data_IF_740987246967
#
_entry.id   IF_740987246967
#
_cell.length_a   1.000
_cell.length_b   1.000
_cell.length_c   1.000
_cell.angle_alpha   90.00
_cell.angle_beta   90.00
_cell.angle_gamma   90.00
#
_symmetry.space_group_name_H-M   'P 1'
#
loop_
_entity.id
_entity.type
_entity.pdbx_description
1 polymer ?
#
# COMPACT_ATOMS: atom_id res chain seq x y z
N UNK A 1 17.99 -18.55 -11.31
CA UNK A 1 17.98 -17.69 -10.30
C UNK A 1 16.60 -17.35 -10.01
N UNK A 2 15.88 -18.08 -9.01
CA UNK A 2 14.86 -18.30 -8.82
C UNK A 2 14.22 -18.41 -7.30
N UNK A 3 14.93 -17.45 -6.77
CA UNK A 3 14.74 -17.30 -5.15
C UNK A 3 14.57 -15.99 -4.85
N UNK A 4 13.16 -15.26 -4.98
CA UNK A 4 13.28 -13.90 -4.15
C UNK A 4 11.72 -13.72 -4.14
N UNK A 5 10.87 -14.03 -5.35
CA UNK A 5 9.51 -13.95 -4.59
C UNK A 5 8.75 -14.02 -3.70
N UNK A 6 9.00 -15.20 -3.28
CA UNK A 6 8.26 -15.32 -1.79
C UNK A 6 8.25 -14.47 -0.05
N UNK A 7 9.50 -13.81 -0.78
CA UNK A 7 9.71 -12.82 0.64
C UNK A 7 9.08 -11.47 0.65
N UNK A 8 8.67 -11.13 -0.76
CA UNK A 8 8.06 -9.89 -1.26
C UNK A 8 6.32 -10.23 -0.86
N UNK A 9 5.99 -10.93 -1.17
CA UNK A 9 4.76 -11.79 -1.00
C UNK A 9 4.39 -11.80 0.64
N UNK A 10 5.15 -12.14 1.68
CA UNK A 10 5.31 -11.93 3.08
C UNK A 10 5.35 -10.80 3.83
N UNK A 11 6.23 -9.98 2.61
CA UNK A 11 6.19 -8.24 3.28
C UNK A 11 4.79 -7.40 2.64
N UNK A 12 4.41 -7.64 1.92
CA UNK A 12 3.16 -7.07 1.37
C UNK A 12 1.63 -7.65 2.62
N UNK A 13 2.07 -9.21 2.60
CA UNK A 13 0.79 -9.38 3.47
C UNK A 13 1.16 -8.66 5.00
N UNK A 14 2.37 -8.56 5.51
CA UNK A 14 2.78 -8.41 7.09
C UNK A 14 2.54 -6.52 7.28
N UNK A 15 2.61 -5.95 5.09
CA UNK A 15 2.51 -4.51 5.45
C UNK A 15 1.08 -4.51 5.81
N UNK A 16 0.03 -5.28 5.08
CA UNK A 16 -1.24 -4.83 5.57
C UNK A 16 -2.04 -5.67 6.77
N UNK A 17 -1.05 -6.43 7.04
CA UNK A 17 -1.70 -7.03 8.62
C UNK A 17 -1.29 -6.18 9.49
N UNK A 18 -0.27 -5.21 9.44
CA UNK A 18 0.33 -4.44 10.38
C UNK A 18 0.00 -3.05 10.35
N UNK A 19 -0.94 -2.29 9.16
CA UNK A 19 -1.29 -0.77 9.18
C UNK A 19 -2.33 -0.80 8.79
N UNK A 20 -3.28 -2.23 8.99
CA UNK A 20 -4.51 -1.66 9.34
C UNK A 20 -5.86 -2.19 8.39
N UNK A 21 -5.45 -3.25 7.68
CA UNK A 21 -6.59 -4.05 7.20
C UNK A 21 -6.61 -5.23 6.67
N UNK A 22 -6.80 -6.75 7.78
CA UNK A 22 -6.01 -8.10 7.52
C UNK A 22 -6.78 -8.27 5.94
N UNK A 23 -5.08 -8.83 5.78
CA UNK A 23 -5.37 -9.35 4.49
C UNK A 23 -4.18 -10.40 3.83
N UNK A 24 -4.36 -11.74 3.64
CA UNK A 24 -3.64 -12.71 3.53
C UNK A 24 -2.04 -12.89 3.50
N UNK A 25 -1.38 -13.86 3.89
CA UNK A 25 -0.64 -14.58 3.29
C UNK A 25 -1.03 -15.93 2.69
N UNK A 26 -1.03 -15.58 1.27
CA UNK A 26 -1.29 -16.90 0.77
C UNK A 26 -0.20 -17.55 0.12
N UNK A 27 0.61 -18.95 0.79
CA UNK A 27 1.29 -19.63 0.27
C UNK A 27 0.90 -20.10 -0.65
N UNK A 28 1.32 -20.31 -1.95
CA UNK A 28 0.61 -20.91 -3.60
C UNK A 28 0.75 -22.43 -2.91
N UNK A 29 -0.53 -22.74 -2.92
CA UNK A 29 -1.03 -24.02 -3.03
C UNK A 29 -0.54 -24.69 -3.67
N UNK A 30 0.70 -25.36 -4.02
CA UNK A 30 1.40 -26.32 -4.80
C UNK A 30 0.57 -27.47 -4.55
N UNK A 31 0.10 -27.66 -6.08
CA UNK A 31 -0.59 -28.62 -6.63
C UNK A 31 0.83 -29.63 -6.33
N UNK A 32 0.78 -30.32 -5.68
CA UNK A 32 1.24 -31.65 -5.37
C UNK A 32 0.67 -32.38 -6.44
N UNK A 33 0.79 -31.97 -7.65
CA UNK A 33 0.80 -33.36 -8.71
C UNK A 33 1.32 -34.54 -8.18
N UNK A 34 0.62 -35.66 -8.06
CA UNK A 34 1.15 -37.28 -7.80
C UNK A 34 2.31 -37.37 -8.72
N UNK A 35 2.87 -37.64 -8.41
CA UNK A 35 4.39 -38.11 -9.53
C UNK A 35 3.69 -39.12 -10.36
N UNK A 36 4.04 -39.11 -11.44
CA UNK A 36 2.94 -40.15 -12.82
C UNK A 36 3.60 -41.46 -12.37
N UNK A 37 2.92 -42.45 -12.28
CA UNK A 37 3.62 -44.03 -11.98
C UNK A 37 3.53 -44.04 -13.45
N UNK A 38 4.84 -44.31 -13.53
CA UNK A 38 6.07 -44.92 -15.06
C UNK A 38 4.85 -45.95 -15.40
N UNK A 39 4.14 -46.09 -16.32
CA UNK A 39 3.63 -47.63 -17.28
C UNK A 39 4.92 -48.09 -17.85
N UNK A 40 4.96 -49.41 -17.65
CA UNK A 40 5.94 -49.70 -18.87
C UNK A 40 5.20 -49.55 -20.23
N UNK A 41 6.52 -50.03 -20.68
CA UNK A 41 6.31 -49.94 -22.77
C UNK A 41 5.63 -51.49 -23.10
N UNK A 42 4.63 -51.59 -24.29
CA UNK A 42 4.69 -51.19 -25.32
C UNK A 42 2.96 -51.86 -25.85
N UNK A 43 3.02 -52.27 -27.33
CA UNK A 43 3.46 -51.39 -28.82
C UNK A 43 2.29 -50.46 -29.36
N UNK A 44 2.65 -49.50 -30.68
CA UNK A 44 2.54 -49.13 -31.56
C UNK A 44 1.10 -49.71 -32.30
N UNK A 45 0.09 -49.15 -32.59
CA UNK A 45 -0.52 -48.80 -33.99
C UNK A 45 -1.24 -47.63 -34.76
N UNK A 46 -0.46 -47.38 -35.95
CA UNK A 46 -1.02 -46.35 -37.23
C UNK A 46 -2.18 -45.48 -36.47
N UNK A 47 -1.79 -44.23 -37.37
CA UNK A 47 -2.57 -43.07 -37.82
C UNK A 47 -3.62 -43.47 -38.99
N UNK A 48 -4.68 -42.44 -39.37
CA UNK A 48 -4.48 -41.58 -40.00
C UNK A 48 -5.88 -40.46 -39.79
N UNK A 49 -6.21 -39.27 -40.67
CA UNK A 49 -5.31 -38.03 -40.70
C UNK A 49 -6.84 -36.81 -40.80
N UNK A 50 -6.57 -35.60 -41.23
CA UNK A 50 -6.69 -34.26 -40.49
C UNK A 50 -8.15 -34.21 -41.43
N UNK A 51 -9.16 -33.41 -40.94
CA UNK A 51 -10.64 -33.10 -41.60
C UNK A 51 -10.60 -31.63 -41.27
N UNK A 52 -10.22 -30.82 -42.09
CA UNK A 52 -10.72 -29.37 -42.65
C UNK A 52 -12.07 -29.86 -43.56
N UNK A 53 -12.83 -28.54 -42.92
CA UNK A 53 -14.24 -28.54 -43.39
C UNK A 53 -14.57 -26.99 -43.28
N UNK A 54 -14.69 -26.33 -44.55
CA UNK A 54 -15.38 -25.51 -45.42
C UNK A 54 -16.61 -25.30 -45.84
N UNK A 55 -17.70 -24.10 -45.47
CA UNK A 55 -18.85 -24.09 -46.79
C UNK A 55 -19.41 -23.36 -45.93
N UNK A 56 -19.62 -21.93 -46.08
CA UNK A 56 -20.24 -21.45 -47.29
C UNK A 56 -21.79 -21.89 -47.39
N UNK A 57 -22.69 -20.45 -47.44
CA UNK A 57 -23.77 -20.10 -48.25
C UNK A 57 -24.57 -19.34 -47.42
N UNK A 58 -24.91 -17.87 -47.97
CA UNK A 58 -25.62 -17.58 -48.98
C UNK A 58 -26.85 -17.37 -48.37
N UNK A 59 -27.51 -16.21 -48.24
CA UNK A 59 -28.24 -15.27 -49.27
C UNK A 59 -28.77 -13.80 -48.09
N UNK A 60 -28.75 -12.85 -49.03
CA UNK A 60 -29.72 -11.57 -49.57
C UNK A 60 -30.42 -11.14 -48.47
N UNK A 61 -31.11 -9.65 -49.29
CA UNK A 61 -30.68 -8.69 -49.97
C UNK A 61 -30.65 -7.42 -49.69
N UNK A 62 -29.92 -6.62 -50.90
CA UNK A 62 -29.77 -5.10 -50.69
C UNK A 62 -31.20 -4.42 -50.80
N UNK A 63 -30.96 -3.28 -49.69
CA UNK A 63 -31.86 -2.54 -49.75
C UNK A 63 -31.03 -0.98 -49.77
N UNK A 64 -32.17 -0.22 -50.79
CA UNK A 64 -31.38 1.20 -51.38
C UNK A 64 -31.34 2.09 -50.22
N UNK A 65 -30.03 2.82 -50.40
CA UNK A 65 -29.64 3.96 -50.13
C UNK A 65 -30.96 5.00 -50.00
N UNK A 66 -31.22 5.36 -49.13
CA UNK A 66 -31.94 7.22 -49.49
C UNK A 66 -31.07 8.17 -49.27
N UNK A 67 -31.11 9.14 -50.29
CA UNK A 67 -30.41 10.23 -50.77
C UNK A 67 -29.88 11.43 -49.41
N UNK A 68 -28.57 11.97 -48.97
CA UNK A 68 -28.14 12.15 -47.68
C UNK A 68 -29.08 13.30 -47.56
N UNK A 69 -29.68 13.64 -46.59
CA UNK A 69 -30.74 14.62 -45.89
C UNK A 69 -29.67 15.33 -45.25
N UNK A 70 -29.80 16.99 -45.72
CA UNK A 70 -28.83 17.59 -45.38
C UNK A 70 -28.84 18.23 -44.18
N UNK A 71 -27.39 18.25 -43.34
CA UNK A 71 -26.61 18.01 -42.24
C UNK A 71 -27.98 18.88 -41.36
N UNK A 72 -28.51 18.46 -39.78
CA UNK A 72 -28.91 19.09 -39.05
C UNK A 72 -27.95 20.36 -38.56
N UNK A 73 -29.01 21.69 -38.39
CA UNK A 73 -28.11 22.50 -38.05
C UNK A 73 -26.99 22.26 -36.47
N UNK A 74 -26.56 22.56 -36.33
CA UNK A 74 -25.09 22.37 -35.31
C UNK A 74 -25.79 23.15 -34.38
N UNK A 75 -25.89 21.64 -33.31
CA UNK A 75 -26.28 22.80 -32.09
C UNK A 75 -25.12 23.57 -31.41
N UNK A 76 -25.64 24.36 -30.92
CA UNK A 76 -24.93 25.87 -30.01
C UNK A 76 -23.90 24.73 -29.38
N UNK A 77 -22.69 25.42 -30.21
CA UNK A 77 -21.27 25.05 -29.77
C UNK A 77 -21.13 25.05 -28.31
N UNK A 78 -20.93 23.66 -27.83
CA UNK A 78 -20.80 23.53 -26.55
C UNK A 78 -18.99 24.20 -26.64
N UNK A 79 -19.26 25.15 -25.81
CA UNK A 79 -18.14 26.02 -24.97
C UNK A 79 -17.00 24.57 -24.93
N UNK A 80 -16.39 24.68 -25.80
CA UNK A 80 -14.93 23.82 -25.04
C UNK A 80 -15.00 24.42 -24.12
N UNK A 81 -15.30 23.08 -22.96
CA UNK A 81 -14.94 23.37 -21.67
C UNK A 81 -13.29 23.00 -21.44
N UNK A 82 -12.82 24.09 -21.53
CA UNK A 82 -10.95 24.03 -21.32
C UNK A 82 -10.91 22.94 -20.40
N UNK A 83 -10.90 21.92 -20.51
CA UNK A 83 -10.43 21.36 -19.70
C UNK A 83 -9.12 22.06 -18.99
N UNK A 84 -9.52 22.67 -17.89
CA UNK A 84 -9.37 23.22 -16.67
C UNK A 84 -8.68 21.87 -16.23
N UNK A 85 -7.52 21.78 -15.94
CA UNK A 85 -6.52 20.70 -15.36
C UNK A 85 -7.53 20.28 -14.06
N UNK A 86 -7.97 19.17 -14.16
CA UNK A 86 -8.57 18.88 -12.92
C UNK A 86 -7.58 18.62 -12.01
N UNK A 87 -7.30 19.83 -11.17
CA UNK A 87 -6.56 19.57 -9.87
C UNK A 87 -7.18 18.63 -9.20
N UNK A 88 -7.19 17.34 -9.12
CA UNK A 88 -7.46 16.49 -8.56
C UNK A 88 -7.27 16.96 -6.50
N UNK A 89 -8.01 17.86 -6.34
CA UNK A 89 -7.61 18.06 -5.24
C UNK A 89 -7.61 16.90 -4.00
N UNK A 90 -6.58 15.93 -3.25
CA UNK A 90 -6.91 15.23 -2.16
C UNK A 90 -7.32 15.72 -1.32
N UNK A 91 -8.50 15.70 -0.79
CA UNK A 91 -9.35 15.74 0.10
C UNK A 91 -8.51 15.87 1.14
N UNK A 92 -8.54 16.99 2.61
CA UNK A 92 -8.34 18.58 2.49
C UNK A 92 -6.95 18.93 2.50
N UNK A 93 -5.81 18.49 1.72
CA UNK A 93 -4.60 19.05 1.39
C UNK A 93 -3.36 18.96 2.20
N UNK A 94 -2.73 18.95 1.53
CA UNK A 94 -1.74 18.31 0.29
C UNK A 94 -0.04 17.97 0.43
N UNK A 95 -0.09 16.85 0.20
CA UNK A 95 1.15 16.66 -1.22
C UNK A 95 1.05 16.33 -2.20
N UNK A 96 1.45 16.88 -3.33
CA UNK A 96 1.79 16.27 -4.88
C UNK A 96 2.90 16.93 -5.47
N UNK A 97 3.28 16.06 -5.69
CA UNK A 97 4.26 15.73 -7.29
C UNK A 97 4.05 15.03 -8.22
N UNK A 98 3.02 15.25 -8.74
CA UNK A 98 2.48 14.75 -10.12
C UNK A 98 2.27 12.97 -10.68
N UNK A 99 2.24 12.30 -9.63
CA UNK A 99 1.71 10.74 -9.93
C UNK A 99 0.53 10.43 -9.32
N UNK A 100 -0.13 9.81 -9.94
CA UNK A 100 -1.55 8.61 -8.64
C UNK A 100 -1.15 7.96 -7.87
N UNK A 101 -0.24 8.78 -7.02
CA UNK A 101 0.08 7.32 -6.17
C UNK A 101 -1.10 6.20 -5.83
N UNK A 102 -1.11 5.21 -5.68
CA UNK A 102 -2.35 4.31 -5.67
C UNK A 102 -2.67 4.25 -3.31
N UNK A 103 -1.10 4.83 -2.83
CA UNK A 103 -1.29 4.80 -1.48
C UNK A 103 -0.36 5.85 -1.38
N UNK A 104 -0.70 6.06 -0.08
CA UNK A 104 -0.26 6.95 0.71
C UNK A 104 -0.12 6.79 2.65
N UNK A 105 0.99 6.09 3.11
CA UNK A 105 1.20 5.63 4.62
C UNK A 105 1.88 6.89 5.21
N UNK A 106 1.34 7.58 6.08
CA UNK A 106 1.65 8.42 7.26
C UNK A 106 1.79 8.11 8.82
N UNK A 107 3.20 8.10 9.44
CA UNK A 107 3.11 7.99 10.43
C UNK A 107 3.86 8.69 11.56
N UNK A 108 2.58 8.80 12.88
CA UNK A 108 3.19 10.14 13.67
C UNK A 108 4.68 9.72 14.64
N UNK A 109 5.64 9.66 14.51
CA UNK A 109 6.48 8.88 15.25
C UNK A 109 6.96 9.60 16.59
N UNK A 110 6.22 10.62 16.55
CA UNK A 110 6.27 11.80 17.89
C UNK A 110 5.54 10.90 18.85
N UNK A 111 4.43 10.82 18.60
CA UNK A 111 2.77 10.03 19.29
C UNK A 111 3.10 9.26 19.48
N UNK A 112 3.85 7.69 18.77
CA UNK A 112 4.00 6.48 18.79
C UNK A 112 5.07 6.58 19.45
N UNK A 113 6.26 7.18 20.14
CA UNK A 113 7.38 7.03 21.01
C UNK A 113 6.28 7.80 22.53
N UNK A 114 5.44 8.17 22.54
CA UNK A 114 4.77 8.48 23.53
C UNK A 114 3.86 7.56 24.50
N UNK A 115 3.75 6.16 23.82
CA UNK A 115 2.51 5.63 24.06
C UNK A 115 3.76 4.04 23.73
N UNK A 116 3.10 2.81 25.10
CA UNK A 116 3.38 1.69 24.94
C UNK A 116 3.06 1.23 24.00
N UNK A 117 2.42 0.79 22.82
CA UNK A 117 1.36 0.27 22.09
C UNK A 117 2.26 1.09 20.88
N UNK A 118 2.72 2.75 21.23
CA UNK A 118 3.09 3.44 20.01
C UNK A 118 4.52 2.53 19.46
N UNK A 119 4.82 2.41 20.40
CA UNK A 119 6.26 1.67 20.46
C UNK A 119 7.01 0.88 19.89
N UNK A 120 5.94 -0.44 20.22
CA UNK A 120 5.96 -1.60 19.50
C UNK A 120 5.11 -1.30 17.86
N UNK A 121 4.63 -0.57 17.48
CA UNK A 121 3.79 -0.30 16.49
C UNK A 121 5.33 0.62 15.39
N UNK A 122 5.95 1.16 16.09
CA UNK A 122 7.44 1.80 15.54
C UNK A 122 8.24 0.88 15.05
N UNK A 123 8.43 -0.14 15.69
CA UNK A 123 8.79 -1.42 15.59
C UNK A 123 8.74 -2.42 14.43
N UNK A 124 7.29 -2.52 14.30
CA UNK A 124 6.97 -2.63 13.00
C UNK A 124 7.18 -1.95 11.86
N UNK A 125 7.05 -0.46 12.00
CA UNK A 125 7.49 0.39 10.83
C UNK A 125 8.54 0.15 11.01
N UNK A 126 9.79 -0.38 11.71
CA UNK A 126 11.55 -0.48 11.46
C UNK A 126 11.51 -0.91 10.65
N UNK A 127 10.70 -2.19 10.35
CA UNK A 127 10.89 -3.35 9.61
C UNK A 127 10.47 -3.62 8.36
N UNK A 128 10.24 -1.97 7.80
CA UNK A 128 10.05 -1.38 6.28
C UNK A 128 11.24 -1.48 5.74
N UNK A 129 11.36 -1.60 4.31
CA UNK A 129 12.39 -2.01 3.84
C UNK A 129 13.20 -0.36 3.33
N UNK A 130 12.22 0.35 3.08
CA UNK A 130 12.72 1.56 2.76
C UNK A 130 13.05 2.49 4.16
N UNK A 131 12.46 1.85 5.52
CA UNK A 131 12.67 2.47 6.69
C UNK A 131 14.20 2.04 7.11
N UNK A 132 14.94 0.60 6.71
CA UNK A 132 16.22 -0.19 6.96
C UNK A 132 16.53 0.78 5.80
N UNK A 133 16.65 0.62 4.75
CA UNK A 133 17.61 1.77 3.56
C UNK A 133 18.18 2.91 4.28
N UNK A 134 17.02 3.92 4.55
CA UNK A 134 16.93 5.03 5.12
C UNK A 134 18.04 5.22 6.58
N UNK A 135 17.93 4.05 7.39
CA UNK A 135 18.63 3.75 8.36
C UNK A 135 19.69 3.73 8.07
N UNK A 136 20.33 2.75 7.33
CA UNK A 136 21.12 2.16 7.16
C UNK A 136 22.06 3.60 5.57
N UNK A 137 21.80 3.43 5.13
CA UNK A 137 22.24 5.14 4.15
C UNK A 137 22.19 6.25 4.44
N UNK A 138 22.19 6.57 6.15
CA UNK A 138 22.07 8.02 6.51
C UNK A 138 22.23 7.86 7.91
N UNK A 139 22.80 8.73 8.48
CA UNK A 139 22.75 9.05 10.07
C UNK A 139 21.78 9.35 10.83
N UNK A 140 20.31 9.90 10.19
CA UNK A 140 19.21 9.86 10.60
C UNK A 140 18.22 8.15 10.83
N UNK A 141 18.40 8.15 12.24
CA UNK A 141 16.87 6.90 12.33
C UNK A 141 15.63 7.28 12.77
N UNK A 142 14.52 7.07 11.25
CA UNK A 142 13.52 7.53 11.65
C UNK A 142 12.87 7.94 12.64
N UNK A 143 13.34 6.32 14.05
CA UNK A 143 12.03 6.39 14.68
C UNK A 143 12.88 6.99 16.19
N UNK A 144 14.35 7.12 15.88
CA UNK A 144 14.67 8.12 17.37
C UNK A 144 14.61 9.71 16.52
N UNK A 145 14.88 10.08 15.79
CA UNK A 145 15.65 11.43 15.08
C UNK A 145 13.90 12.05 14.53
N UNK A 146 13.31 11.22 14.13
CA UNK A 146 11.80 11.57 13.35
C UNK A 146 10.43 12.28 13.83
N UNK A 147 10.02 13.52 13.41
CA UNK A 147 8.66 14.14 14.28
C UNK A 147 7.43 13.05 13.42
N UNK A 148 7.73 12.85 12.21
CA UNK A 148 6.74 11.80 11.15
C UNK A 148 7.76 11.28 10.41
N UNK A 149 6.76 9.96 9.62
CA UNK A 149 7.34 9.22 8.46
C UNK A 149 6.53 9.27 7.34
N UNK A 150 6.62 10.01 5.98
CA UNK A 150 5.39 9.55 4.91
C UNK A 150 6.12 8.67 3.69
N UNK A 151 5.46 7.36 3.91
CA UNK A 151 5.39 6.42 2.54
C UNK A 151 4.52 6.60 1.42
N UNK A 152 5.09 6.89 0.40
CA UNK A 152 3.79 6.91 -0.98
C UNK A 152 4.25 6.46 -2.12
N UNK A 153 3.72 5.68 -2.55
CA UNK A 153 3.56 4.91 -4.11
C UNK A 153 2.63 4.15 -5.00
N UNK A 154 3.02 3.84 -5.65
CA UNK A 154 2.33 2.80 -7.02
C UNK A 154 2.20 1.68 -5.93
N UNK A 155 2.45 1.32 -5.52
CA UNK A 155 2.62 -0.16 -5.26
C UNK A 155 3.06 -0.48 -3.95
N UNK A 156 2.52 -1.29 -3.04
CA UNK A 156 2.95 -1.30 -1.36
C UNK A 156 3.89 -2.89 -1.93
N UNK A 157 3.40 -3.38 -2.83
CA UNK A 157 4.29 -4.72 -2.95
C UNK A 157 5.77 -4.58 -3.58
N UNK A 158 6.40 -3.64 -4.57
CA UNK A 158 7.46 -2.82 -5.18
C UNK A 158 8.04 -1.97 -4.29
N UNK A 159 9.26 -2.62 -3.58
CA UNK A 159 9.95 -1.62 -2.84
C UNK A 159 11.13 -0.64 -3.82
N UNK A 160 11.23 0.20 -3.86
CA UNK A 160 11.72 0.91 -4.51
C UNK A 160 11.66 2.09 -5.63
N UNK A 161 10.45 1.59 -6.05
CA UNK A 161 9.10 2.65 -6.39
C UNK A 161 8.31 4.06 -5.77
N UNK A 162 8.73 3.45 -4.36
CA UNK A 162 8.03 4.45 -3.15
C UNK A 162 8.72 5.64 -3.01
N UNK A 163 8.45 6.42 -2.57
CA UNK A 163 8.89 7.94 -2.07
C UNK A 163 8.95 7.65 -0.45
N UNK A 164 9.79 7.68 0.42
CA UNK A 164 10.24 7.99 1.70
C UNK A 164 10.60 9.42 2.01
N UNK A 165 9.81 10.01 2.80
CA UNK A 165 10.34 11.41 3.49
C UNK A 165 10.43 11.41 5.04
N UNK A 166 11.17 11.45 5.73
CA UNK A 166 10.81 11.94 7.23
C UNK A 166 11.49 13.01 8.11
N UNK A 167 10.69 13.98 8.12
CA UNK A 167 10.89 15.09 8.97
C UNK A 167 11.39 14.33 10.48
N UNK A 168 12.72 15.45 10.35
CA UNK A 168 13.35 15.18 11.57
C UNK A 168 13.91 16.40 12.08
N UNK A 169 14.27 15.94 13.84
CA UNK A 169 14.52 17.94 14.31
C UNK A 169 16.07 17.75 14.24
N UNK A 170 17.17 16.75 13.94
CA UNK A 170 18.16 16.95 13.65
C UNK A 170 18.96 18.56 12.88
N UNK A 171 20.09 19.01 13.58
CA UNK A 171 20.26 19.99 12.95
C UNK A 171 20.78 19.45 10.99
N UNK A 172 20.88 20.43 10.21
CA UNK A 172 20.72 20.87 8.84
C UNK A 172 22.12 20.28 8.92
N UNK A 173 23.04 20.73 9.21
CA UNK A 173 24.96 20.29 9.12
C UNK A 173 24.81 19.18 8.85
N UNK A 174 24.32 18.41 10.12
CA UNK A 174 24.86 16.97 10.70
C UNK A 174 24.19 16.34 9.57
N UNK A 175 22.84 16.34 9.65
CA UNK A 175 22.14 15.38 8.08
C UNK A 175 23.35 15.45 6.94
N UNK A 176 23.15 17.20 6.60
CA UNK A 176 24.11 17.37 5.11
C UNK A 176 25.94 16.49 5.16
N UNK A 177 26.49 16.72 6.39
CA UNK A 177 27.45 15.84 7.27
C UNK A 177 27.56 14.39 6.48
N UNK A 178 26.02 13.43 6.66
CA UNK A 178 25.87 12.40 6.77
C UNK A 178 26.05 12.16 5.24
N UNK A 179 24.98 12.62 4.99
CA UNK A 179 24.73 12.51 3.20
C UNK A 179 25.99 12.49 2.46
N UNK A 180 26.80 13.51 3.01
CA UNK A 180 28.24 13.79 2.35
C UNK A 180 28.78 12.38 2.53
N UNK A 181 29.35 11.56 3.70
CA UNK A 181 29.64 10.50 4.28
C UNK A 181 29.51 9.50 3.27
N UNK A 182 28.58 9.68 3.33
CA UNK A 182 27.49 8.63 2.63
C UNK A 182 27.72 8.41 1.06
N UNK A 183 28.88 8.91 0.94
CA UNK A 183 29.05 9.30 -1.00
C UNK A 183 28.17 9.74 -1.68
N UNK A 184 27.38 10.88 -1.05
CA UNK A 184 26.69 11.33 -2.36
C UNK A 184 26.95 12.61 -2.69
N UNK A 185 27.12 12.58 -4.04
CA UNK A 185 27.09 14.10 -4.62
C UNK A 185 26.23 15.17 -4.63
N UNK A 186 26.63 16.28 -3.79
CA UNK A 186 25.92 17.76 -3.97
C UNK A 186 25.37 17.81 -5.78
N UNK A 187 24.18 18.06 -5.67
CA UNK A 187 23.17 18.43 -7.30
C UNK A 187 23.33 19.95 -6.84
N UNK A 188 24.16 20.23 -7.65
CA UNK A 188 24.06 21.61 -8.06
C UNK A 188 23.23 22.56 -7.09
N UNK A 189 23.39 23.36 -6.31
CA UNK A 189 22.35 24.28 -5.26
C UNK A 189 20.83 24.81 -6.32
N UNK A 190 20.11 24.01 -5.78
CA UNK A 190 18.80 24.45 -5.97
C UNK A 190 18.89 25.57 -5.30
N UNK A 191 17.36 26.64 -5.07
CA UNK A 191 17.34 27.43 -4.91
C UNK A 191 17.28 27.99 -3.68
N UNK A 192 18.27 28.89 -2.96
CA UNK A 192 18.68 28.78 -1.44
C UNK A 192 18.19 28.05 -0.46
N UNK A 193 18.69 26.75 0.05
CA UNK A 193 19.16 25.96 0.79
C UNK A 193 18.67 24.49 1.07
N UNK A 194 18.19 24.51 -0.71
CA UNK A 194 18.08 23.01 -0.45
C UNK A 194 19.36 21.93 -0.90
N UNK A 195 19.72 21.20 0.09
CA UNK A 195 20.81 20.11 -0.72
C UNK A 195 20.32 19.36 -1.15
N UNK A 196 20.40 19.64 -2.67
CA UNK A 196 19.97 17.77 -3.40
C UNK A 196 21.63 16.98 -3.48
N UNK A 197 20.82 15.56 -3.45
CA UNK A 197 22.40 14.90 -3.34
C UNK A 197 22.12 13.46 -4.36
N UNK A 198 22.97 13.24 -5.38
CA UNK A 198 22.85 11.52 -5.76
C UNK A 198 23.32 10.49 -5.30
N UNK A 199 22.71 9.65 -5.31
CA UNK A 199 23.17 8.31 -5.01
C UNK A 199 23.98 7.52 -5.61
N UNK A 200 24.56 6.36 -5.04
CA UNK A 200 25.66 5.45 -5.28
C UNK A 200 24.73 4.13 -4.91
N UNK A 201 23.65 3.74 -6.29
CA UNK A 201 23.14 2.75 -6.37
C UNK A 201 22.28 3.27 -7.51
N UNK A 202 21.67 2.38 -8.53
CA UNK A 202 21.38 3.12 -9.88
C UNK A 202 20.12 3.68 -9.96
N UNK A 203 18.56 3.35 -9.01
CA UNK A 203 18.01 3.34 -8.65
C UNK A 203 17.05 4.51 -7.65
N UNK A 204 17.99 4.55 -6.71
CA UNK A 204 17.25 5.82 -5.47
C UNK A 204 18.08 6.89 -5.73
N UNK A 205 17.41 8.16 -5.45
CA UNK A 205 18.12 9.65 -5.30
C UNK A 205 17.86 9.80 -3.48
N UNK A 206 18.77 10.43 -2.90
CA UNK A 206 18.44 10.81 -0.81
C UNK A 206 19.12 12.18 -0.97
N UNK A 207 17.69 13.12 -0.98
CA UNK A 207 18.29 15.14 -0.96
C UNK A 207 17.18 15.04 0.52
N UNK A 208 17.82 16.39 0.87
CA UNK A 208 17.33 17.12 1.72
C UNK A 208 16.49 18.89 0.86
N UNK A 209 15.20 18.98 1.00
CA UNK A 209 14.53 19.72 0.06
C UNK A 209 14.37 21.00 0.91
N UNK A 210 14.44 20.65 2.39
CA UNK A 210 14.32 21.96 3.47
C UNK A 210 15.34 21.18 4.56
N UNK A 211 15.62 21.70 5.76
CA UNK A 211 16.80 21.73 6.50
C UNK A 211 16.14 20.53 7.44
N UNK A 212 15.08 19.96 7.81
CA UNK A 212 14.05 19.69 8.35
C UNK A 212 13.58 18.19 7.75
N UNK A 213 13.64 18.14 6.37
CA UNK A 213 13.51 17.26 5.56
C UNK A 213 14.37 16.49 5.01
N UNK A 214 14.28 14.94 4.92
CA UNK A 214 14.88 14.25 4.45
C UNK A 214 13.73 13.21 3.78
N UNK A 215 14.89 12.91 2.12
CA UNK A 215 13.80 12.19 1.13
C UNK A 215 14.54 11.36 0.44
N UNK A 216 14.12 10.08 0.61
CA UNK A 216 14.50 8.97 -0.35
C UNK A 216 13.41 8.91 -1.52
N UNK A 217 13.69 8.79 -3.03
CA UNK A 217 12.80 8.66 -3.79
C UNK A 217 13.89 8.13 -5.46
N UNK A 218 12.69 7.60 -5.74
CA UNK A 218 13.20 6.74 -7.34
C UNK A 218 13.76 7.89 -8.00
N UNK A 219 15.51 8.01 -8.60
CA UNK A 219 15.98 8.60 -9.24
C UNK A 219 15.43 8.86 -10.63
N UNK A 220 14.93 9.19 -10.92
CA UNK A 220 14.05 9.71 -12.13
C UNK A 220 13.06 10.16 -12.49
N UNK A 221 12.80 10.46 -10.41
CA UNK A 221 11.16 11.14 -10.02
C UNK A 221 12.09 12.55 -9.03
N UNK A 222 13.46 12.29 -8.99
CA UNK A 222 13.97 12.54 -7.26
C UNK A 222 13.64 14.23 -8.16
N UNK A 223 14.22 14.87 -9.13
CA UNK A 223 14.09 16.34 -9.74
C UNK A 223 12.72 16.67 -9.47
N UNK A 224 11.59 16.29 -9.87
CA UNK A 224 10.08 16.42 -9.66
C UNK A 224 9.78 16.79 -8.41
N UNK A 225 10.02 15.49 -7.55
CA UNK A 225 9.61 15.48 -6.14
C UNK A 225 10.59 16.68 -4.96
N UNK A 226 11.51 16.77 -5.08
CA UNK A 226 12.64 17.51 -4.40
C UNK A 226 12.08 19.05 -4.97
N UNK A 227 11.48 19.41 -6.23
CA UNK A 227 10.54 21.02 -6.05
C UNK A 227 9.24 21.15 -5.47
N UNK A 228 8.85 19.71 -5.43
CA UNK A 228 7.41 20.25 -4.45
C UNK A 228 7.31 20.09 -3.12
N UNK A 229 8.33 19.31 -2.93
CA UNK A 229 8.51 19.11 -1.43
C UNK A 229 8.95 20.42 -1.14
N UNK A 230 9.62 21.84 -1.20
CA UNK A 230 9.81 22.61 -1.12
C UNK A 230 9.28 23.44 0.21
N UNK A 231 7.98 22.90 -0.14
CA UNK A 231 6.61 23.57 0.70
C UNK A 231 6.45 22.68 1.89
N UNK A 232 6.35 23.52 3.06
CA UNK A 232 5.84 22.51 4.19
C UNK A 232 4.93 21.09 3.80
N UNK A 233 5.14 19.81 4.26
CA UNK A 233 4.43 18.86 4.02
C UNK A 233 3.52 18.52 5.33
N UNK A 234 2.37 18.39 4.83
CA UNK A 234 1.34 18.00 5.98
C UNK A 234 0.96 16.59 6.05
N UNK A 235 1.44 15.98 7.06
CA UNK A 235 0.89 14.14 6.78
C UNK A 235 -0.39 13.89 7.12
N UNK A 236 -1.37 15.25 7.20
CA UNK A 236 -2.62 14.81 7.72
C UNK A 236 -3.09 13.94 9.09
N UNK A 237 -2.04 14.00 10.09
CA UNK A 237 -2.71 13.49 11.16
C UNK A 237 -4.01 14.32 11.68
N UNK A 238 -4.15 13.35 12.53
CA UNK A 238 -5.50 14.09 13.50
C UNK A 238 -4.88 13.75 14.98
N UNK A 239 -5.46 14.33 15.78
CA UNK A 239 -5.46 13.91 17.23
C UNK A 239 -5.07 12.65 17.89
N UNK A 240 -4.34 12.13 18.03
CA UNK A 240 -4.21 10.72 19.21
C UNK A 240 -3.93 9.59 17.83
N UNK A 241 -3.74 10.12 16.34
CA UNK A 241 -3.52 8.91 15.09
C UNK A 241 -1.72 8.52 15.33
N UNK A 242 -1.80 7.31 15.66
CA UNK A 242 -0.56 6.92 15.68
C UNK A 242 0.12 7.08 14.11
N UNK A 243 -0.63 5.98 12.57
CA UNK A 243 -0.60 5.87 11.65
C UNK A 243 -1.96 6.41 10.92
N UNK A 244 -1.89 6.84 9.79
CA UNK A 244 -2.64 6.32 8.88
C UNK A 244 -2.17 6.17 7.65
N UNK A 245 -3.25 5.02 6.81
CA UNK A 245 -2.90 4.57 5.12
C UNK A 245 -4.03 5.06 4.36
N UNK A 246 -3.44 5.45 3.43
CA UNK A 246 -4.65 5.99 2.26
C UNK A 246 -4.41 5.38 0.82
N UNK A 247 -5.63 5.18 0.35
CA UNK A 247 -5.37 4.13 -0.80
C UNK A 247 -6.26 4.82 -1.70
N UNK A 248 -5.67 4.82 -3.14
CA UNK A 248 -7.01 5.70 -4.44
C UNK A 248 -6.64 4.61 -4.99
N UNK A 249 -7.79 4.14 -5.51
CA UNK A 249 -8.20 2.73 -5.97
C UNK A 249 -7.20 1.51 -5.57
N UNK A 250 -7.83 1.02 -4.70
CA UNK A 250 -7.22 0.00 -3.65
C UNK A 250 -6.66 -1.19 -4.49
N UNK A 251 -7.04 -1.72 -5.07
CA UNK A 251 -6.41 -2.52 -5.81
C UNK A 251 -5.92 -2.49 -6.55
N UNK A 252 -5.18 -1.21 -6.75
CA UNK A 252 -3.88 -0.92 -7.59
C UNK A 252 -2.48 -0.73 -6.68
N UNK A 253 -2.88 -0.57 -5.65
CA UNK A 253 -1.77 -1.18 -4.59
C UNK A 253 -2.15 -2.32 -3.92
N UNK A 254 -3.00 -2.83 -3.40
CA UNK A 254 -2.97 -4.84 -3.58
C UNK A 254 -3.94 -5.45 -4.22
N UNK A 255 -3.55 -6.72 -4.53
CA UNK A 255 -4.10 -7.33 -5.77
C UNK A 255 -5.47 -7.97 -4.64
N UNK A 256 -5.57 -7.82 -3.70
CA UNK A 256 -6.38 -8.71 -2.69
C UNK A 256 -8.01 -7.58 -2.55
N UNK A 257 -8.14 -6.29 -2.63
CA UNK A 257 -9.09 -5.78 -2.00
C UNK A 257 -9.92 -5.33 -3.47
N UNK A 258 -11.73 -5.30 -3.64
CA UNK A 258 -12.33 -5.89 -4.99
C UNK A 258 -11.69 -3.94 -5.75
N UNK A 259 -12.22 -4.70 -6.88
CA UNK A 259 -11.64 -3.49 -7.57
C UNK A 259 -12.85 -2.41 -7.99
N UNK A 260 -13.55 -2.76 -7.41
CA UNK A 260 -15.20 -1.56 -7.30
C UNK A 260 -14.83 -0.57 -6.08
N UNK A 261 -13.70 -0.59 -5.18
CA UNK A 261 -13.23 0.47 -3.89
C UNK A 261 -12.82 1.44 -5.09
N UNK A 262 -13.44 2.51 -4.51
CA UNK A 262 -12.80 3.93 -5.06
C UNK A 262 -11.51 4.55 -3.99
N UNK A 263 -11.84 4.53 -2.92
CA UNK A 263 -10.89 4.65 -1.51
C UNK A 263 -11.06 4.20 -0.49
N UNK A 264 -10.18 3.67 0.06
CA UNK A 264 -9.78 3.17 1.37
C UNK A 264 -9.22 4.10 2.36
N UNK A 265 -9.46 4.34 3.60
CA UNK A 265 -8.52 5.23 4.77
C UNK A 265 -8.58 4.23 6.24
N UNK A 266 -7.27 3.81 6.18
CA UNK A 266 -7.17 3.59 7.61
C UNK A 266 -6.35 4.08 8.92
N UNK A 267 -6.64 4.05 9.63
CA UNK A 267 -6.29 4.68 10.58
C UNK A 267 -5.87 3.81 11.94
N UNK A 268 -4.71 4.11 12.76
CA UNK A 268 -4.27 3.61 13.75
C UNK A 268 -3.81 4.56 15.16
N UNK A 269 -4.94 3.82 16.06
CA UNK A 269 -4.38 4.69 17.56
C UNK A 269 -4.45 3.79 18.50
N UNK A 270 -3.93 4.41 19.89
CA UNK A 270 -3.60 3.73 20.74
C UNK A 270 -4.75 3.25 21.41
N UNK A 271 -4.75 2.14 22.18
CA UNK A 271 -6.28 2.04 23.00
C UNK A 271 -6.26 2.40 24.14
N UNK A 272 -6.78 2.23 25.18
CA UNK A 272 -6.72 2.83 26.55
C UNK A 272 -6.20 1.73 27.99
N UNK A 273 -6.18 0.57 27.13
CA UNK A 273 -5.73 -0.26 27.42
C UNK A 273 -3.90 -0.68 27.19
N UNK A 274 -3.19 -0.07 26.35
CA UNK A 274 -1.81 -0.37 26.03
C UNK A 274 -2.05 -0.93 24.51
N UNK A 275 -3.07 -1.33 24.16
CA UNK A 275 -3.17 -1.81 22.54
C UNK A 275 -3.92 -0.84 21.84
N UNK A 276 -4.14 -1.51 20.88
CA UNK A 276 -3.91 -0.79 19.37
C UNK A 276 -5.33 -0.93 18.89
N UNK A 277 -6.21 0.45 18.41
CA UNK A 277 -7.43 0.72 17.59
C UNK A 277 -7.01 0.74 16.20
N UNK A 278 -7.70 -0.07 15.51
CA UNK A 278 -7.77 0.44 14.11
C UNK A 278 -9.16 0.47 13.41
N UNK A 279 -9.05 1.53 12.56
CA UNK A 279 -10.50 1.58 11.89
C UNK A 279 -10.00 1.52 10.74
N UNK A 280 -10.69 1.49 9.62
CA UNK A 280 -10.98 1.73 8.24
C UNK A 280 -12.41 2.20 7.32
N UNK A 281 -12.22 2.71 6.49
CA UNK A 281 -13.33 3.06 6.17
C UNK A 281 -12.90 3.17 4.34
N UNK A 282 -13.96 2.29 3.74
CA UNK A 282 -13.67 2.72 2.35
C UNK A 282 -14.77 2.68 1.32
N UNK A 283 -15.10 3.50 0.40
CA UNK A 283 -15.83 4.08 -0.42
C UNK A 283 -16.47 3.16 -1.91
N UNK A 284 -17.77 2.99 -1.42
CA UNK A 284 -18.12 1.90 -2.55
C UNK A 284 -19.22 2.48 -3.83
N UNK A 285 -18.93 1.78 -5.13
CA UNK A 285 -19.73 2.39 -5.99
C UNK A 285 -21.27 2.91 -5.48
N UNK A 286 -21.69 1.81 -4.87
CA UNK A 286 -23.48 1.80 -4.32
C UNK A 286 -23.23 1.24 -3.02
N UNK A 287 -24.37 1.12 -2.31
CA UNK A 287 -24.89 0.63 -1.32
C UNK A 287 -24.87 -1.10 -1.50
N UNK A 288 -25.43 -1.10 -2.84
CA UNK A 288 -25.60 -2.92 -2.44
C UNK A 288 -24.14 -3.55 -3.29
N UNK A 289 -22.73 -2.91 -3.71
CA UNK A 289 -21.81 -3.00 -3.70
C UNK A 289 -20.92 -3.28 -2.47
N UNK A 290 -21.48 -2.03 -1.50
CA UNK A 290 -20.77 -2.18 -0.63
C UNK A 290 -21.16 -3.15 0.59
N UNK A 291 -22.84 -3.64 0.64
CA UNK A 291 -23.17 -5.10 1.26
C UNK A 291 -22.59 -6.37 1.01
N UNK A 292 -22.26 -6.14 -0.43
CA UNK A 292 -21.14 -7.30 -1.33
C UNK A 292 -20.20 -7.53 -0.92
N UNK A 293 -19.51 -6.16 -0.52
CA UNK A 293 -18.49 -6.41 -0.43
C UNK A 293 -17.81 -6.84 1.44
N UNK A 294 -18.54 -6.31 1.74
CA UNK A 294 -18.37 -6.27 3.60
C UNK A 294 -18.77 -7.97 3.27
N UNK A 295 -19.69 -8.28 2.68
CA UNK A 295 -19.77 -10.10 3.23
C UNK A 295 -18.55 -10.78 2.68
N UNK A 296 -18.42 -10.44 1.68
CA UNK A 296 -17.31 -10.97 0.61
C UNK A 296 -15.73 -10.72 1.75
N UNK A 297 -15.11 -9.72 2.08
CA UNK A 297 -14.74 -9.44 3.17
C UNK A 297 -14.42 -10.21 4.52
N UNK A 298 -15.94 -10.44 5.28
CA UNK A 298 -16.20 -11.15 6.02
C UNK A 298 -15.83 -12.52 6.05
N UNK A 299 -16.39 -12.97 5.15
CA UNK A 299 -15.98 -14.51 4.36
C UNK A 299 -13.97 -14.79 4.12
N UNK A 300 -13.39 -14.00 3.95
CA UNK A 300 -12.44 -13.91 3.38
C UNK A 300 -11.62 -13.74 4.98
N UNK A 301 -12.38 -12.92 5.58
CA UNK A 301 -11.83 -12.86 7.05
C UNK A 301 -11.79 -14.64 8.05
N UNK A 302 -12.90 -14.99 7.51
CA UNK A 302 -13.06 -15.93 8.42
C UNK A 302 -12.41 -17.17 7.80
N UNK A 303 -12.32 -17.29 6.76
CA UNK A 303 -10.77 -18.48 5.70
C UNK A 303 -9.77 -18.06 6.68
N UNK A 304 -9.55 -16.47 6.70
CA UNK A 304 -7.98 -16.37 7.07
C UNK A 304 -8.08 -16.77 8.56
N UNK A 305 -9.32 -16.48 9.37
CA UNK A 305 -8.88 -16.94 10.48
C UNK A 305 -9.04 -18.70 11.22
N UNK A 306 -7.69 -19.05 10.21
CA UNK A 306 -7.66 -20.61 10.44
C UNK A 306 -6.99 -20.85 11.83
N UNK A 307 -7.74 -22.70 12.26
CA UNK A 307 -6.95 -22.57 13.60
C UNK A 307 -5.44 -22.13 14.45
N UNK A 308 -5.02 -22.17 13.39
CA UNK A 308 -3.30 -21.90 13.69
C UNK A 308 -3.51 -20.36 13.44
N UNK A 309 -3.67 -19.70 12.78
CA UNK A 309 -3.93 -18.12 12.75
C UNK A 309 -4.79 -17.11 13.85
N UNK A 310 -5.82 -18.43 14.32
CA UNK A 310 -6.26 -17.89 15.79
C UNK A 310 -5.70 -18.22 16.71
N UNK A 311 -4.51 -19.16 17.25
CA UNK A 311 -3.87 -19.69 17.87
C UNK A 311 -2.81 -18.35 17.77
N UNK A 312 -2.23 -18.03 16.88
CA UNK A 312 -1.01 -16.98 16.75
C UNK A 312 -1.30 -15.56 17.27
N UNK A 313 -2.75 -15.05 16.21
CA UNK A 313 -2.97 -13.68 16.51
C UNK A 313 -4.05 -13.84 17.75
N UNK A 314 -4.04 -14.56 18.70
CA UNK A 314 -5.01 -14.80 19.80
C UNK A 314 -6.45 -14.76 19.34
N UNK A 315 -6.95 -14.53 18.32
CA UNK A 315 -8.35 -14.68 17.92
C UNK A 315 -8.66 -13.06 17.47
N UNK A 316 -7.67 -12.14 17.02
CA UNK A 316 -8.06 -11.00 16.80
C UNK A 316 -8.83 -10.74 15.79
N UNK A 317 -8.55 -11.77 14.37
CA UNK A 317 -9.56 -11.60 13.34
C UNK A 317 -10.95 -12.30 13.69
N UNK A 318 -11.20 -12.44 14.53
CA UNK A 318 -12.94 -12.96 15.14
C UNK A 318 -13.27 -11.78 14.86
N UNK A 319 -13.52 -10.64 15.45
CA UNK A 319 -14.60 -9.61 15.42
C UNK A 319 -14.73 -8.99 13.48
N UNK A 320 -14.21 -9.50 13.06
CA UNK A 320 -13.81 -8.85 11.43
C UNK A 320 -14.66 -10.06 10.87
N UNK A 321 -14.94 -11.32 11.21
CA UNK A 321 -15.97 -12.16 10.91
C UNK A 321 -16.91 -11.84 11.20
N UNK A 322 -17.97 -11.38 12.20
CA UNK A 322 -19.31 -10.85 11.94
C UNK A 322 -19.28 -9.84 11.39
N UNK A 323 -20.91 -9.01 11.42
CA UNK A 323 -21.55 -8.48 11.21
C UNK A 323 -21.19 -7.06 12.47
N UNK A 324 -20.15 -6.16 12.10
CA UNK A 324 -20.33 -5.13 13.49
C UNK A 324 -21.87 -4.76 13.79
N UNK A 325 -22.02 -3.87 15.53
CA UNK A 325 -22.42 -3.01 15.94
C UNK A 325 -22.27 -1.55 15.53
N UNK A 326 -23.25 -0.46 15.01
CA UNK A 326 -23.11 0.67 15.25
C UNK A 326 -22.28 0.84 16.50
N UNK A 327 -20.51 2.04 16.26
CA UNK A 327 -19.22 2.27 16.78
C UNK A 327 -18.61 0.92 17.59
N UNK A 328 -19.31 -0.52 17.16
CA UNK A 328 -18.19 -1.93 17.74
C UNK A 328 -17.45 -2.18 16.86
N UNK A 329 -16.91 -3.73 17.11
CA UNK A 329 -15.82 -4.15 16.05
C UNK A 329 -17.10 -4.71 14.95
N UNK A 330 -15.68 -5.23 13.98
CA UNK A 330 -16.17 -5.67 12.95
C UNK A 330 -16.49 -5.17 11.68
N UNK A 331 -16.63 -5.62 10.47
CA UNK A 331 -17.27 -4.88 8.93
C UNK A 331 -18.37 -4.86 9.04
N UNK A 332 -18.79 -3.60 8.52
CA UNK A 332 -19.94 -3.03 8.62
C UNK A 332 -20.34 -2.44 7.11
N UNK A 333 -21.43 -2.36 6.18
CA UNK A 333 -21.83 -1.51 5.05
C UNK A 333 -22.71 -0.13 5.38
N UNK A 334 -22.43 1.30 5.68
CA UNK A 334 -23.44 2.23 5.66
C UNK A 334 -23.33 3.05 4.44
N UNK A 335 -24.60 2.69 3.77
CA UNK A 335 -24.94 3.38 2.53
C UNK A 335 -23.25 2.98 1.75
N UNK A 336 -23.49 3.96 0.62
CA UNK A 336 -22.15 3.98 0.54
C UNK A 336 -20.58 3.65 1.22
N UNK A 337 -20.53 3.51 1.97
CA UNK A 337 -19.18 3.50 2.83
C UNK A 337 -19.20 1.78 3.62
N UNK A 338 -17.98 1.42 3.88
CA UNK A 338 -17.59 0.50 4.34
C UNK A 338 -17.15 0.57 5.08
N UNK A 339 -17.33 -0.12 6.95
CA UNK A 339 -16.46 0.47 7.76
C UNK A 339 -15.74 -1.11 8.60
N UNK A 340 -14.53 -0.84 8.83
CA UNK A 340 -14.11 -2.03 9.70
C UNK A 340 -13.38 -1.28 10.94
N UNK A 341 -13.39 -1.83 11.81
CA UNK A 341 -13.03 -1.59 13.23
C UNK A 341 -12.83 -2.89 14.02
N UNK A 342 -11.44 -3.09 14.40
CA UNK A 342 -10.74 -4.20 15.70
C UNK A 342 -9.69 -3.43 16.45
N UNK A 343 -9.99 -3.66 17.85
CA UNK A 343 -9.19 -3.65 18.67
C UNK A 343 -8.06 -4.77 18.59
N UNK A 344 -6.93 -4.23 18.93
CA UNK A 344 -5.77 -5.42 19.42
C UNK A 344 -5.40 -5.27 20.89
N UNK A 345 -5.52 -6.44 21.49
CA UNK A 345 -4.70 -5.52 23.02
C UNK A 345 -3.34 -6.44 23.06
N UNK A 346 -2.70 -5.70 24.29
CA UNK A 346 -1.06 -6.00 24.06
C UNK A 346 -0.65 -7.31 23.98
N UNK A 347 -1.29 -8.09 24.15
CA UNK A 347 -0.44 -9.25 23.78
C UNK A 347 -0.59 -9.51 22.60
N UNK A 348 -1.92 -9.06 21.80
CA UNK A 348 -2.17 -9.56 20.53
C UNK A 348 -1.21 -8.46 19.75
N UNK A 349 -0.67 -7.31 19.90
CA UNK A 349 0.20 -6.68 19.53
C UNK A 349 1.59 -6.81 19.44
N UNK A 350 1.98 -7.93 20.37
CA UNK A 350 3.21 -8.34 20.93
C UNK A 350 3.30 -9.76 19.62
N UNK A 351 2.04 -10.52 19.60
CA UNK A 351 1.89 -11.53 18.27
C UNK A 351 2.44 -11.06 17.40
N UNK A 352 0.99 -10.33 16.40
CA UNK A 352 1.98 -9.77 15.81
C UNK A 352 2.95 -9.30 14.82
N UNK A 353 3.63 -8.29 16.18
CA UNK A 353 5.18 -8.21 15.88
C UNK A 353 6.05 -9.55 15.87
N UNK A 354 5.86 -10.34 16.46
CA UNK A 354 6.72 -11.37 16.27
C UNK A 354 6.26 -12.32 15.02
N UNK A 355 4.78 -12.35 14.75
CA UNK A 355 4.54 -12.84 13.77
C UNK A 355 5.48 -12.30 12.12
N UNK A 356 5.50 -10.95 12.33
CA UNK A 356 5.98 -9.95 11.30
C UNK A 356 7.44 -10.55 11.18
N UNK A 357 8.23 -10.40 12.39
CA UNK A 357 9.65 -10.79 12.89
C UNK A 357 9.88 -12.04 12.05
N UNK A 358 9.13 -13.34 12.32
CA UNK A 358 9.32 -14.82 11.74
C UNK A 358 8.98 -14.49 10.47
N UNK A 359 7.81 -14.08 9.64
CA UNK A 359 7.78 -13.80 8.17
C UNK A 359 9.18 -13.06 7.70
N UNK A 360 9.77 -11.95 7.67
CA UNK A 360 10.69 -11.99 7.33
C UNK A 360 12.72 -12.22 8.06
N UNK A 361 12.52 -13.85 8.69
CA UNK A 361 13.28 -14.40 9.15
C UNK A 361 14.25 -13.49 10.01
N UNK A 362 13.99 -12.57 10.90
CA UNK A 362 13.96 -11.98 12.50
C UNK A 362 13.96 -12.67 13.59
N UNK A 363 14.90 -13.05 14.53
CA UNK A 363 14.64 -13.30 15.81
C UNK A 363 13.82 -12.54 16.36
N UNK A 364 12.57 -13.33 17.08
CA UNK A 364 11.74 -12.84 18.04
C UNK A 364 12.37 -11.44 19.04
N UNK A 365 11.51 -11.02 18.47
CA UNK A 365 11.48 -9.91 19.60
C UNK A 365 11.56 -9.80 21.41
N UNK A 366 13.03 -9.33 21.69
CA UNK A 366 12.64 -9.63 23.20
C UNK A 366 12.07 -9.20 23.91
N UNK A 367 11.32 -9.81 25.29
CA UNK A 367 10.39 -9.35 25.76
C UNK A 367 10.52 -8.10 26.87
N UNK A 368 11.78 -8.00 27.04
CA UNK A 368 12.45 -6.73 28.15
C UNK A 368 13.16 -5.83 27.12
N UNK A 369 13.34 -5.89 25.25
CA UNK A 369 13.88 -4.37 24.91
C UNK A 369 12.98 -3.44 24.47
N UNK A 370 13.01 -2.32 25.17
CA UNK A 370 12.45 -1.22 25.41
C UNK A 370 11.96 -0.55 23.79
#
# INVERSE_FOLDING_TARGET
MTRARGSLDAFACVFVLANGLVVACGAPERDVVPSPVTPAEEPVRTAPPPVMSAASAENAPDAAAPAPSAPPALPPRRREEKHEARTTSFGPGPVEPSAPHAFKLAANLKAARASPSGKKTLEIFSLLPETILTKQRTAVDPFADGEWLLVYGEDVDVPGNNVNAVRHGRPAVEVSGAIAKAGFLPLEEGPKGAVRTELFDVRDALFSPTPSLLVMAPRDRAKEISVALVRPVDPGFKSGELARVFFKEPWRATSILPKSLSDALVVVRPASDDGLDVSAEATCPDEAACKEIAEGLRQRAARMNSLMVRVATRGLLIPLTVEGKPGGEGIRAEGTKLRASVHAAPDQVQSILNFVRAALGLPAADPGSP
#
